data_IF_051774184187
#
_entry.id   IF_051774184187
#
_cell.length_a   1.000
_cell.length_b   1.000
_cell.length_c   1.000
_cell.angle_alpha   90.00
_cell.angle_beta   90.00
_cell.angle_gamma   90.00
#
_symmetry.space_group_name_H-M   'P 1'
#
loop_
_entity.id
_entity.type
_entity.pdbx_description
1 polymer ?
#
# COMPACT_ATOMS: atom_id res chain seq x y z
N UNK A 1 76.51 -25.71 2.47
CA UNK A 1 75.27 -25.74 1.51
C UNK A 1 73.67 -25.53 2.34
N UNK A 2 73.41 -24.19 2.10
CA UNK A 2 72.29 -23.79 2.80
C UNK A 2 71.04 -24.00 2.17
N UNK A 3 69.96 -24.14 1.41
CA UNK A 3 68.79 -24.15 0.69
C UNK A 3 68.07 -22.86 1.24
N UNK A 4 67.78 -22.24 0.81
CA UNK A 4 66.75 -21.65 1.09
C UNK A 4 65.39 -21.72 0.28
N UNK A 5 64.60 -22.05 1.17
CA UNK A 5 63.03 -22.35 0.39
C UNK A 5 62.35 -20.93 0.82
N UNK A 6 62.06 -20.34 -0.56
CA UNK A 6 60.92 -19.65 -1.20
C UNK A 6 59.77 -19.93 -0.95
N UNK A 7 59.02 -19.36 0.76
CA UNK A 7 57.50 -19.73 1.01
C UNK A 7 56.72 -18.36 0.05
N UNK A 8 56.05 -18.73 -1.09
CA UNK A 8 55.24 -17.78 -1.95
C UNK A 8 53.67 -18.06 -1.04
N UNK A 9 53.71 -16.68 -0.31
CA UNK A 9 52.43 -16.92 0.43
C UNK A 9 51.33 -16.01 -1.42
N UNK A 10 50.40 -17.18 -1.86
CA UNK A 10 49.14 -16.20 -2.37
C UNK A 10 48.00 -16.04 -1.37
N UNK A 11 48.28 -15.07 -1.70
CA UNK A 11 46.96 -13.57 -1.38
C UNK A 11 45.66 -14.08 -2.09
N UNK A 12 44.99 -15.02 -1.93
CA UNK A 12 43.74 -15.31 -2.26
C UNK A 12 42.94 -14.18 -1.91
N UNK A 13 42.61 -12.48 -2.64
CA UNK A 13 41.67 -11.63 -2.21
C UNK A 13 40.05 -12.38 -3.00
N UNK A 14 39.41 -12.72 -1.72
CA UNK A 14 37.88 -12.60 -2.15
C UNK A 14 37.11 -11.66 -1.93
N UNK A 15 37.05 -11.09 -3.10
CA UNK A 15 36.67 -10.41 -3.64
C UNK A 15 34.71 -10.42 -3.26
N UNK A 16 34.34 -9.75 -2.16
CA UNK A 16 32.72 -10.62 -1.80
C UNK A 16 31.84 -9.63 -2.61
N UNK A 17 31.66 -9.80 -3.35
CA UNK A 17 30.20 -9.70 -4.54
C UNK A 17 29.19 -9.11 -3.61
N UNK A 18 29.43 -7.63 -3.15
CA UNK A 18 27.36 -7.12 -2.72
C UNK A 18 27.13 -7.21 -3.64
N UNK A 19 26.25 -8.36 -3.64
CA UNK A 19 24.72 -8.27 -4.14
C UNK A 19 23.92 -6.91 -3.73
N UNK A 20 23.61 -5.68 -4.34
CA UNK A 20 22.67 -5.11 -4.03
C UNK A 20 21.06 -6.28 -3.54
N UNK A 21 21.04 -5.63 -2.99
CA UNK A 21 19.09 -6.83 -2.47
C UNK A 21 18.68 -6.15 -3.63
N UNK A 22 18.14 -7.21 -4.12
CA UNK A 22 17.22 -7.35 -5.18
C UNK A 22 15.70 -7.16 -4.58
N UNK A 23 15.48 -5.41 -5.23
CA UNK A 23 14.34 -4.99 -4.56
C UNK A 23 13.13 -5.88 -4.98
N UNK A 24 12.84 -6.45 -4.17
CA UNK A 24 11.25 -7.87 -4.81
C UNK A 24 9.98 -6.31 -4.56
N UNK A 25 9.14 -6.34 -5.19
CA UNK A 25 7.39 -5.85 -5.02
C UNK A 25 7.50 -5.98 -3.90
N UNK A 26 7.86 -5.22 -2.82
CA UNK A 26 7.41 -5.06 -1.09
C UNK A 26 5.83 -4.80 -1.32
N UNK A 27 5.86 -5.97 -0.20
CA UNK A 27 4.46 -5.38 0.82
C UNK A 27 4.63 -4.75 1.98
N UNK A 28 3.59 -3.09 1.91
CA UNK A 28 3.44 -2.41 2.75
C UNK A 28 3.16 -2.72 4.37
N UNK A 29 3.91 -1.94 5.70
CA UNK A 29 3.90 -2.91 6.66
C UNK A 29 2.54 -3.02 7.31
N UNK A 30 2.33 -4.16 8.04
CA UNK A 30 0.87 -4.46 8.49
C UNK A 30 0.76 -3.02 9.76
N UNK A 31 -0.78 -2.37 9.66
CA UNK A 31 -0.73 -1.70 10.70
C UNK A 31 -1.00 -2.38 12.02
N UNK A 32 -0.97 -0.84 13.00
CA UNK A 32 -0.74 -1.70 14.65
C UNK A 32 -2.62 -1.63 14.70
N UNK A 33 -3.37 -3.05 15.62
CA UNK A 33 -4.11 -2.94 15.51
C UNK A 33 -4.88 -2.33 16.23
N UNK A 34 -6.00 -2.40 16.66
CA UNK A 34 -7.01 -0.75 16.73
C UNK A 34 -7.75 -0.40 15.98
N UNK A 35 -8.60 0.71 15.96
CA UNK A 35 -9.10 1.64 15.80
C UNK A 35 -8.07 2.82 15.13
N UNK A 36 -8.16 2.52 13.40
CA UNK A 36 -7.53 4.18 12.74
C UNK A 36 -8.87 4.74 12.49
N UNK A 37 -8.33 5.86 12.38
CA UNK A 37 -9.48 7.26 11.65
C UNK A 37 -8.34 7.66 10.52
N UNK A 38 -9.25 7.88 8.84
CA UNK A 38 -8.43 8.01 8.33
C UNK A 38 -9.55 9.21 7.36
N UNK A 39 -8.55 10.40 7.29
CA UNK A 39 -8.87 11.30 6.51
C UNK A 39 -8.56 11.67 5.01
N UNK A 40 -9.42 11.65 4.37
CA UNK A 40 -9.49 11.64 2.77
C UNK A 40 -9.63 13.00 2.37
N UNK A 41 -8.69 13.53 1.51
CA UNK A 41 -8.49 14.95 1.17
C UNK A 41 -8.61 14.84 -0.33
N UNK A 42 -9.55 15.20 -1.17
CA UNK A 42 -9.35 15.33 -2.96
C UNK A 42 -9.09 16.48 -2.92
N UNK A 43 -7.77 16.99 -3.56
CA UNK A 43 -6.83 18.76 -3.87
C UNK A 43 -7.55 18.23 -5.32
N UNK A 44 -8.49 19.60 -5.40
CA UNK A 44 -9.28 20.54 -6.87
C UNK A 44 -10.83 20.12 -7.02
N UNK A 45 -11.32 19.11 -5.89
CA UNK A 45 -12.36 18.39 -6.01
C UNK A 45 -13.55 19.21 -4.81
N UNK A 46 -14.54 19.50 -5.21
CA UNK A 46 -15.77 19.99 -4.66
C UNK A 46 -16.30 19.16 -3.39
N UNK A 47 -15.82 18.01 -3.90
CA UNK A 47 -16.24 16.96 -2.33
C UNK A 47 -15.88 17.36 -0.91
N UNK A 48 -16.23 17.34 -0.03
CA UNK A 48 -16.10 17.41 1.29
C UNK A 48 -15.05 16.61 1.38
N UNK A 49 -13.85 16.61 2.21
CA UNK A 49 -13.42 15.66 3.27
C UNK A 49 -13.96 14.62 3.55
N UNK A 50 -13.64 13.64 3.42
CA UNK A 50 -14.54 11.89 4.11
C UNK A 50 -13.68 11.33 5.35
N UNK A 51 -14.24 11.24 6.71
CA UNK A 51 -13.07 10.75 7.71
C UNK A 51 -14.27 9.82 7.67
N UNK A 52 -13.19 8.51 7.77
CA UNK A 52 -13.82 7.08 8.32
C UNK A 52 -13.27 6.54 9.39
N UNK A 53 -13.35 5.61 10.25
CA UNK A 53 -12.86 4.82 11.09
C UNK A 53 -13.03 3.05 10.37
N UNK A 54 -11.64 2.67 10.85
CA UNK A 54 -11.31 1.51 10.38
C UNK A 54 -11.05 0.60 11.78
N UNK A 55 -11.60 -0.28 12.52
CA UNK A 55 -11.30 -1.29 13.59
C UNK A 55 -10.31 -2.42 12.86
N UNK A 56 -9.17 -2.58 13.09
CA UNK A 56 -8.26 -3.65 12.73
C UNK A 56 -7.72 -4.47 13.39
N UNK A 57 -7.22 -5.76 13.18
CA UNK A 57 -6.22 -6.44 13.82
C UNK A 57 -5.41 -6.81 12.56
N UNK A 58 -4.17 -7.87 12.96
CA UNK A 58 -3.31 -8.05 11.55
C UNK A 58 -3.83 -9.16 10.68
N UNK A 59 -4.99 -10.47 11.25
CA UNK A 59 -5.14 -10.89 9.98
C UNK A 59 -6.54 -9.89 8.77
N UNK A 60 -7.40 -8.27 9.66
CA UNK A 60 -7.93 -7.58 8.81
C UNK A 60 -7.06 -6.87 7.75
N UNK A 61 -6.53 -6.31 8.42
CA UNK A 61 -5.42 -5.39 7.94
C UNK A 61 -4.62 -6.41 6.63
N UNK A 62 -3.95 -7.61 6.51
CA UNK A 62 -3.49 -8.46 5.94
C UNK A 62 -4.78 -8.90 4.83
N UNK A 63 -6.04 -9.05 5.16
CA UNK A 63 -6.99 -9.26 4.55
C UNK A 63 -7.13 -8.27 3.52
N UNK A 64 -7.19 -7.24 4.33
CA UNK A 64 -7.44 -5.90 3.23
C UNK A 64 -6.57 -5.47 1.90
N UNK A 65 -5.36 -5.98 2.62
CA UNK A 65 -4.12 -5.54 1.58
C UNK A 65 -3.91 -6.31 0.55
N UNK A 66 -4.26 -7.95 1.18
CA UNK A 66 -4.36 -8.90 -0.21
C UNK A 66 -6.00 -9.32 -0.78
N UNK A 67 -7.11 -8.77 -0.52
CA UNK A 67 -8.04 -8.85 -1.34
C UNK A 67 -8.06 -7.65 -2.21
N UNK A 68 -7.33 -6.63 -2.25
CA UNK A 68 -7.36 -5.90 -3.74
C UNK A 68 -6.10 -6.80 -4.67
N UNK A 69 -5.14 -7.54 -4.02
CA UNK A 69 -3.98 -7.81 -4.55
C UNK A 69 -4.76 -9.46 -5.89
N UNK A 70 -5.19 -10.39 -6.35
CA UNK A 70 -5.64 -10.37 -6.85
C UNK A 70 -6.14 -9.51 -8.18
N UNK A 71 -6.95 -8.89 -7.66
CA UNK A 71 -7.59 -7.86 -8.88
C UNK A 71 -6.55 -6.78 -9.39
N UNK A 72 -5.41 -6.27 -8.26
CA UNK A 72 -4.56 -5.55 -8.58
C UNK A 72 -3.67 -6.62 -10.04
N UNK A 73 -3.46 -7.68 -10.03
CA UNK A 73 -2.57 -8.49 -10.64
C UNK A 73 -3.76 -8.64 -11.83
N UNK A 74 -4.62 -8.89 -12.02
CA UNK A 74 -5.78 -8.62 -13.40
C UNK A 74 -5.48 -7.22 -13.82
N UNK A 75 -6.10 -6.37 -13.54
CA UNK A 75 -5.78 -4.90 -14.11
C UNK A 75 -5.04 -3.86 -13.96
N UNK A 76 -3.49 -4.42 -13.57
CA UNK A 76 -2.51 -3.70 -13.36
C UNK A 76 -1.48 -4.63 -13.89
N UNK A 77 -0.68 -3.64 -14.85
CA UNK A 77 0.68 -4.21 -15.62
C UNK A 77 1.48 -3.59 -14.74
N UNK A 78 1.69 -2.59 -13.60
CA UNK A 78 2.73 -2.02 -12.66
C UNK A 78 2.12 -2.26 -11.67
N UNK A 79 2.74 -2.73 -10.48
CA UNK A 79 2.34 -2.57 -9.06
C UNK A 79 3.63 -2.68 -8.11
N UNK A 80 4.63 -1.56 -8.07
CA UNK A 80 5.87 -1.73 -7.17
C UNK A 80 5.83 -0.83 -6.16
N UNK A 81 6.16 -1.49 -4.75
CA UNK A 81 6.45 -1.15 -3.53
C UNK A 81 7.80 -0.83 -3.33
N UNK A 82 8.20 0.54 -3.08
CA UNK A 82 9.57 0.82 -2.99
C UNK A 82 9.73 1.03 -1.57
N UNK A 83 10.59 0.89 -0.95
CA UNK A 83 11.01 1.61 1.05
C UNK A 83 11.42 2.52 0.77
N UNK A 84 11.76 3.73 1.70
CA UNK A 84 12.74 5.02 1.10
C UNK A 84 12.69 4.83 2.65
N UNK A 85 13.79 6.34 2.47
CA UNK A 85 14.44 6.44 3.96
C UNK A 85 12.99 6.92 5.06
N UNK A 86 11.85 7.63 5.06
CA UNK A 86 11.11 7.92 5.58
C UNK A 86 9.62 7.45 5.32
N UNK A 87 9.51 5.99 4.90
CA UNK A 87 8.57 5.31 4.68
C UNK A 87 8.65 4.30 3.38
N UNK A 88 7.79 4.98 2.43
CA UNK A 88 7.22 3.78 0.82
C UNK A 88 6.85 4.55 -0.17
N UNK A 89 7.05 4.43 -1.47
CA UNK A 89 6.65 5.20 -2.17
C UNK A 89 5.89 3.45 -3.27
N UNK A 90 4.71 3.80 -4.37
CA UNK A 90 4.18 3.11 -5.09
C UNK A 90 3.88 3.41 -6.03
N UNK A 91 4.14 2.71 -6.95
CA UNK A 91 4.06 3.21 -8.50
C UNK A 91 3.02 1.92 -9.05
N UNK A 92 1.45 2.37 -9.70
CA UNK A 92 1.11 1.19 -10.40
C UNK A 92 0.22 2.01 -11.96
N UNK A 93 0.13 1.12 -12.60
CA UNK A 93 -0.19 1.46 -13.89
C UNK A 93 -1.52 -0.07 -14.32
N UNK A 94 -2.76 0.64 -13.95
CA UNK A 94 -3.96 0.21 -14.38
C UNK A 94 -4.54 0.19 -15.25
N UNK A 95 -5.55 -0.99 -15.76
CA UNK A 95 -6.30 -0.74 -16.87
C UNK A 95 -7.51 -1.49 -16.31
N UNK A 96 -8.70 -0.57 -16.53
CA UNK A 96 -10.34 -1.06 -16.73
C UNK A 96 -11.15 -0.62 -17.52
N UNK A 97 -11.58 -1.47 -18.11
CA UNK A 97 -12.59 -0.67 -19.06
C UNK A 97 -12.48 -0.01 -20.01
N UNK A 98 -11.15 0.01 -20.99
CA UNK A 98 -10.82 0.69 -21.59
C UNK A 98 -9.87 2.42 -21.26
N UNK A 99 -10.33 2.28 -19.92
CA UNK A 99 -9.34 3.61 -19.03
C UNK A 99 -8.24 2.92 -18.48
N UNK A 100 -7.01 3.43 -18.89
CA UNK A 100 -5.74 3.05 -18.24
C UNK A 100 -5.36 4.72 -17.28
N UNK A 101 -4.99 4.38 -15.99
CA UNK A 101 -4.37 5.11 -14.50
C UNK A 101 -2.77 4.64 -14.35
N UNK A 102 -2.47 5.52 -14.25
CA UNK A 102 -0.90 5.91 -13.94
C UNK A 102 -0.78 6.42 -12.59
N UNK A 103 -1.01 6.07 -11.39
CA UNK A 103 -0.47 6.28 -10.09
C UNK A 103 0.85 6.31 -9.33
N UNK A 104 0.90 7.46 -8.44
CA UNK A 104 2.07 7.46 -7.89
C UNK A 104 1.50 7.59 -6.28
N UNK A 105 2.44 7.22 -5.04
CA UNK A 105 1.85 7.84 -4.11
C UNK A 105 2.92 7.48 -3.03
N UNK A 106 3.50 8.69 -2.18
CA UNK A 106 4.45 8.94 -1.75
C UNK A 106 3.10 8.51 -0.09
N UNK A 107 3.79 7.42 0.69
CA UNK A 107 3.68 7.26 2.28
C UNK A 107 4.95 7.12 2.82
N UNK A 108 4.34 8.18 4.07
CA UNK A 108 5.05 8.75 5.09
C UNK A 108 4.83 8.90 6.41
N UNK A 109 5.33 8.13 7.83
CA UNK A 109 5.15 7.92 9.09
C UNK A 109 5.24 6.89 9.31
N UNK A 110 4.52 6.51 10.72
CA UNK A 110 4.99 5.07 11.06
C UNK A 110 3.64 4.48 11.06
N UNK A 111 3.19 3.56 10.68
CA UNK A 111 2.08 2.28 11.00
C UNK A 111 1.94 1.79 11.55
N UNK A 112 2.62 2.09 13.04
CA UNK A 112 2.19 2.02 14.75
C UNK A 112 1.23 2.92 15.52
N UNK A 113 1.22 4.30 14.73
CA UNK A 113 1.33 5.20 15.65
C UNK A 113 -0.10 6.39 14.59
N UNK A 114 1.02 6.96 13.05
CA UNK A 114 0.49 7.78 12.38
C UNK A 114 1.02 8.09 11.00
N UNK A 115 0.20 7.77 10.15
CA UNK A 115 1.19 8.03 8.45
C UNK A 115 0.36 8.77 7.27
N UNK A 116 0.83 9.10 6.52
CA UNK A 116 0.11 10.13 5.42
C UNK A 116 0.69 9.50 3.97
N UNK A 117 -0.72 9.40 3.13
CA UNK A 117 -0.42 8.93 2.08
C UNK A 117 -0.72 9.46 0.91
N UNK A 118 0.55 10.55 -0.28
CA UNK A 118 0.15 11.07 -0.76
C UNK A 118 -0.10 10.49 -1.90
N UNK A 119 -0.73 10.72 -2.83
CA UNK A 119 -1.47 10.01 -4.31
C UNK A 119 -1.66 10.85 -5.31
N UNK A 120 -0.45 10.91 -6.27
CA UNK A 120 -0.98 11.76 -7.64
C UNK A 120 -1.31 10.68 -8.77
N UNK A 121 -2.27 10.64 -9.64
CA UNK A 121 -2.95 9.70 -10.45
C UNK A 121 -3.30 10.66 -11.80
N UNK A 122 -2.86 10.42 -12.88
CA UNK A 122 -3.43 10.24 -14.43
C UNK A 122 -3.81 9.17 -14.76
N UNK A 123 -5.45 9.37 -15.55
CA UNK A 123 -6.17 8.86 -16.09
C UNK A 123 -6.75 9.52 -17.33
N UNK A 124 -6.64 8.50 -18.66
CA UNK A 124 -6.68 8.44 -19.86
C UNK A 124 -7.39 7.63 -20.27
N UNK A 125 -8.25 7.26 -21.45
CA UNK A 125 -8.86 6.76 -22.14
C UNK A 125 -10.73 6.84 -21.60
N UNK A 126 -11.57 6.45 -22.59
CA UNK A 126 -13.15 6.09 -22.29
C UNK A 126 -13.08 7.56 -22.83
N UNK A 127 -14.19 8.40 -22.04
CA UNK A 127 -14.82 9.54 -22.52
C UNK A 127 -13.92 10.32 -22.16
N UNK A 128 -13.79 11.81 -22.44
CA UNK A 128 -12.90 13.08 -22.64
C UNK A 128 -13.17 13.74 -21.21
N UNK A 129 -14.04 13.30 -20.18
CA UNK A 129 -13.97 13.76 -18.78
C UNK A 129 -13.63 12.52 -17.97
N UNK A 130 -13.01 11.30 -18.30
CA UNK A 130 -12.26 10.32 -17.72
C UNK A 130 -10.80 10.95 -18.36
N UNK A 131 -9.96 11.59 -18.62
CA UNK A 131 -8.68 12.10 -19.01
C UNK A 131 -8.16 13.31 -18.05
N UNK A 132 -8.12 13.00 -17.08
CA UNK A 132 -7.76 14.25 -15.83
C UNK A 132 -6.70 13.67 -14.87
N UNK A 133 -5.97 14.76 -14.26
CA UNK A 133 -5.36 14.34 -13.25
C UNK A 133 -6.23 14.54 -11.80
N UNK A 134 -5.67 13.35 -10.93
CA UNK A 134 -5.57 13.80 -9.51
C UNK A 134 -4.96 13.94 -8.90
N UNK A 135 -4.91 14.38 -7.35
CA UNK A 135 -4.77 14.72 -6.28
C UNK A 135 -5.60 13.99 -5.27
N UNK A 136 -4.90 13.02 -4.41
CA UNK A 136 -5.62 13.04 -2.95
C UNK A 136 -4.83 12.17 -1.90
N UNK A 137 -5.01 12.97 -1.02
CA UNK A 137 -4.27 13.11 0.61
C UNK A 137 -5.07 12.16 1.31
N UNK A 138 -4.42 10.71 2.14
CA UNK A 138 -4.96 10.13 3.34
C UNK A 138 -4.35 10.47 4.25
N UNK A 139 -4.62 11.07 5.07
CA UNK A 139 -4.34 11.40 6.91
C UNK A 139 -4.73 9.71 7.38
N UNK A 140 -3.49 9.19 7.75
CA UNK A 140 -4.21 7.89 8.78
C UNK A 140 -3.84 7.93 10.41
N UNK A 141 -4.48 8.23 11.29
CA UNK A 141 -3.99 7.84 12.84
C UNK A 141 -4.36 6.89 13.69
N UNK A 142 -3.80 6.14 14.52
CA UNK A 142 -4.82 5.14 15.42
C UNK A 142 -4.90 6.32 16.54
N UNK A 143 -5.88 5.38 16.87
CA UNK A 143 -7.10 5.80 17.93
C UNK A 143 -6.86 5.05 18.94
N UNK A 144 -6.35 3.92 19.66
CA UNK A 144 -6.30 3.10 20.57
C UNK A 144 -7.12 1.70 19.89
N UNK A 145 -7.88 1.16 21.17
CA UNK A 145 -8.54 -0.08 21.02
C UNK A 145 -9.96 0.23 19.87
N UNK A 146 -10.22 -0.64 19.12
CA UNK A 146 -11.71 -0.36 18.66
C UNK A 146 -12.52 -0.43 19.51
N UNK A 147 -13.68 0.56 19.18
CA UNK A 147 -14.68 0.80 20.33
C UNK A 147 -15.60 -0.06 20.46
N UNK A 148 -16.31 -0.47 21.30
CA UNK A 148 -17.17 -0.88 21.98
C UNK A 148 -18.20 -1.38 20.69
N UNK A 149 -18.65 -2.52 20.64
CA UNK A 149 -19.57 -3.46 19.57
C UNK A 149 -18.51 -3.09 17.98
N UNK A 150 -17.82 -2.87 17.91
CA UNK A 150 -16.63 -2.76 17.08
C UNK A 150 -15.76 -4.17 16.58
N UNK A 151 -15.68 -4.98 15.80
CA UNK A 151 -15.12 -5.83 15.21
C UNK A 151 -14.21 -6.11 14.07
N UNK A 152 -12.80 -6.50 14.47
CA UNK A 152 -11.63 -6.27 13.23
C UNK A 152 -12.33 -6.52 11.86
N UNK A 153 -11.73 -5.62 11.38
CA UNK A 153 -12.75 -5.29 9.67
C UNK A 153 -13.87 -4.66 9.62
N UNK A 154 -14.15 -4.00 10.70
CA UNK A 154 -15.60 -2.90 10.87
C UNK A 154 -14.69 -1.47 10.03
N UNK A 155 -15.66 -1.25 8.46
CA UNK A 155 -15.29 0.22 8.72
C UNK A 155 -16.76 1.08 9.02
N UNK A 156 -16.20 2.01 9.34
CA UNK A 156 -17.45 3.26 9.42
C UNK A 156 -17.95 4.12 9.01
N UNK A 157 -18.59 4.75 8.00
CA UNK A 157 -18.46 5.78 7.51
C UNK A 157 -19.00 7.12 7.94
N UNK A 158 -18.87 8.07 7.09
CA UNK A 158 -19.58 9.48 7.57
C UNK A 158 -21.18 9.02 7.79
N UNK A 159 -21.39 9.79 9.32
CA UNK A 159 -23.26 9.34 9.03
C UNK A 159 -23.38 8.13 9.61
N UNK A 160 -21.94 7.09 9.82
CA UNK A 160 -22.33 6.48 10.77
C UNK A 160 -22.72 4.96 9.92
N UNK A 161 -22.65 4.94 9.08
CA UNK A 161 -23.04 3.73 8.41
C UNK A 161 -21.73 2.90 8.39
N UNK A 162 -21.92 1.57 8.60
CA UNK A 162 -20.85 0.31 8.76
C UNK A 162 -20.77 -0.53 8.19
N UNK A 163 -19.98 -1.27 7.70
CA UNK A 163 -19.56 -2.52 6.81
C UNK A 163 -18.08 -3.06 7.80
N UNK A 164 -17.97 -4.34 7.03
CA UNK A 164 -17.38 -4.69 7.48
C UNK A 164 -16.49 -5.88 6.68
N UNK A 165 -15.72 -5.30 6.17
CA UNK A 165 -14.58 -5.85 4.81
C UNK A 165 -15.35 -7.63 4.74
N UNK A 166 -15.28 -8.65 5.73
CA UNK A 166 -15.52 -9.86 5.60
C UNK A 166 -17.07 -10.45 4.87
N UNK A 167 -17.51 -9.30 4.60
CA UNK A 167 -19.20 -9.43 4.73
C UNK A 167 -19.72 -8.31 3.07
N UNK A 168 -18.29 -7.87 2.80
CA UNK A 168 -18.09 -7.65 1.26
C UNK A 168 -17.30 -8.45 0.45
N UNK A 169 -16.88 -9.61 0.83
CA UNK A 169 -16.01 -10.69 0.62
C UNK A 169 -17.24 -11.91 0.28
N UNK A 170 -18.47 -11.74 0.98
CA UNK A 170 -18.96 -12.47 0.88
C UNK A 170 -20.02 -12.15 -0.45
N UNK A 171 -20.35 -11.02 -0.11
CA UNK A 171 -20.89 -10.33 -1.46
C UNK A 171 -20.43 -10.50 -3.27
N UNK A 172 -19.14 -10.82 -2.51
CA UNK A 172 -18.52 -10.99 -3.91
C UNK A 172 -19.27 -12.11 -4.77
N UNK A 173 -18.93 -13.40 -3.88
CA UNK A 173 -19.52 -14.64 -4.18
C UNK A 173 -20.82 -14.48 -4.73
N UNK A 174 -21.85 -13.28 -4.31
CA UNK A 174 -22.94 -13.76 -4.86
C UNK A 174 -23.10 -12.66 -6.22
N UNK A 175 -22.53 -11.83 -6.73
CA UNK A 175 -22.25 -11.18 -8.22
C UNK A 175 -22.36 -12.68 -9.36
N UNK A 176 -23.22 -12.45 -10.38
CA UNK A 176 -23.53 -13.32 -11.49
C UNK A 176 -21.68 -12.70 -12.05
N UNK A 177 -21.27 -13.80 -12.39
CA UNK A 177 -20.02 -14.33 -13.38
C UNK A 177 -20.38 -13.78 -14.51
#
# INVERSE_FOLDING_TARGET
>A
MTRQLVSSCLAVCALALLRPPEAGAGELPIRKAGLWEMKIIKTGSTLPEMTMQHCTDETTDKEMSTAFAPMSKQICSKNDVQPTATGYTTDSICSVAGVSMTSHADITGDFNSAYTVKTTSHSEGGSAAMNRDAMTTIEAKWLGACKEGQKPGDIVMPGGFKLNIKDAEKLKGLLPK
#
